data_IF_403720308929
#
_entry.id   IF_403720308929
#
_cell.length_a   1.000
_cell.length_b   1.000
_cell.length_c   1.000
_cell.angle_alpha   90.00
_cell.angle_beta   90.00
_cell.angle_gamma   90.00
#
_symmetry.space_group_name_H-M   'P 1'
#
loop_
_entity.id
_entity.type
_entity.pdbx_description
1 polymer ?
#
# COMPACT_ATOMS: atom_id res chain seq x y z
N UNK A 1 -14.38 -73.29 -28.25
CA UNK A 1 -15.16 -72.12 -27.30
C UNK A 1 -14.49 -71.23 -26.80
N UNK A 2 -13.19 -70.40 -27.30
CA UNK A 2 -12.73 -69.67 -26.89
C UNK A 2 -13.05 -68.25 -26.57
N UNK A 3 -13.02 -68.11 -24.62
CA UNK A 3 -13.51 -66.51 -24.66
C UNK A 3 -12.43 -65.53 -24.43
N UNK A 4 -12.04 -64.62 -25.33
CA UNK A 4 -11.68 -63.34 -25.51
C UNK A 4 -11.62 -62.87 -24.19
N UNK A 5 -11.24 -62.80 -22.84
CA UNK A 5 -11.65 -61.34 -22.15
C UNK A 5 -10.52 -60.02 -22.25
N UNK A 6 -11.22 -59.03 -23.05
CA UNK A 6 -10.78 -57.74 -23.38
C UNK A 6 -9.86 -56.73 -22.43
N UNK A 7 -8.67 -56.87 -21.59
CA UNK A 7 -8.21 -56.31 -20.28
C UNK A 7 -8.52 -54.82 -21.24
N UNK A 8 -8.94 -53.44 -20.88
CA UNK A 8 -9.10 -52.23 -21.07
C UNK A 8 -8.50 -51.75 -19.82
N UNK A 9 -7.25 -51.13 -20.67
CA UNK A 9 -6.45 -50.44 -19.75
C UNK A 9 -6.86 -49.12 -19.63
N UNK A 10 -7.26 -48.34 -18.34
CA UNK A 10 -7.59 -47.26 -18.23
C UNK A 10 -6.22 -46.25 -17.56
N UNK A 11 -5.83 -45.56 -18.93
CA UNK A 11 -4.60 -45.06 -18.09
C UNK A 11 -5.21 -43.50 -17.87
N UNK A 12 -4.93 -43.24 -16.74
CA UNK A 12 -5.44 -42.12 -15.30
C UNK A 12 -4.81 -41.18 -16.18
N UNK A 13 -4.45 -39.95 -16.89
CA UNK A 13 -3.77 -39.09 -17.10
C UNK A 13 -4.20 -38.62 -16.10
N UNK A 14 -2.89 -38.21 -14.90
CA UNK A 14 -2.52 -37.14 -13.42
C UNK A 14 -1.82 -35.69 -14.33
N UNK A 15 -3.14 -34.72 -14.69
CA UNK A 15 -2.99 -33.63 -14.92
C UNK A 15 -2.31 -32.79 -13.85
N UNK A 16 -1.24 -33.16 -13.17
CA UNK A 16 -0.23 -33.10 -12.16
C UNK A 16 -0.34 -30.91 -12.97
N UNK A 17 -0.71 -30.36 -12.31
CA UNK A 17 -0.83 -28.67 -12.13
C UNK A 17 0.51 -28.99 -11.61
N UNK A 18 1.52 -28.68 -11.84
CA UNK A 18 2.90 -27.88 -11.71
C UNK A 18 2.14 -26.26 -11.84
N UNK A 19 2.73 -25.83 -11.01
CA UNK A 19 2.37 -24.79 -10.73
C UNK A 19 4.15 -24.00 -11.39
N UNK A 20 3.70 -23.39 -12.70
CA UNK A 20 5.19 -22.72 -13.14
C UNK A 20 5.59 -21.49 -12.52
N UNK A 21 6.79 -22.35 -11.50
CA UNK A 21 7.77 -21.32 -10.75
C UNK A 21 8.22 -20.00 -12.25
N UNK A 22 7.48 -18.73 -11.98
CA UNK A 22 7.68 -17.82 -13.30
C UNK A 22 9.51 -17.64 -12.67
N UNK A 23 10.29 -17.85 -13.56
CA UNK A 23 11.48 -17.84 -13.78
C UNK A 23 11.77 -16.42 -14.05
N UNK A 24 12.26 -15.64 -13.18
CA UNK A 24 12.83 -14.14 -13.34
C UNK A 24 13.80 -14.37 -14.38
N UNK A 25 14.05 -15.13 -15.40
CA UNK A 25 15.65 -15.02 -16.11
C UNK A 25 15.77 -13.61 -16.79
N UNK A 26 14.94 -12.77 -17.03
CA UNK A 26 14.81 -11.10 -17.45
C UNK A 26 15.45 -10.48 -16.19
N UNK A 27 15.47 -10.88 -15.12
CA UNK A 27 16.08 -9.85 -13.55
C UNK A 27 14.88 -8.83 -14.06
N UNK A 28 13.32 -8.44 -14.23
CA UNK A 28 12.35 -8.26 -14.20
C UNK A 28 11.89 -8.45 -12.50
N UNK A 29 11.32 -7.56 -12.68
CA UNK A 29 10.85 -7.12 -10.64
C UNK A 29 9.15 -6.78 -10.72
N UNK A 30 7.93 -7.32 -10.68
CA UNK A 30 6.35 -6.73 -11.21
C UNK A 30 6.26 -6.05 -9.48
N UNK A 31 6.02 -4.79 -9.92
CA UNK A 31 5.57 -4.23 -8.56
C UNK A 31 3.89 -4.21 -8.53
N UNK A 32 3.44 -4.28 -8.05
CA UNK A 32 1.80 -3.64 -8.20
C UNK A 32 1.41 -2.77 -6.60
N UNK A 33 1.10 -1.70 -6.90
CA UNK A 33 0.42 -0.39 -6.57
C UNK A 33 -0.80 0.64 -6.92
N UNK A 34 -1.28 0.62 -5.94
CA UNK A 34 -2.73 1.90 -6.57
C UNK A 34 -2.23 3.29 -6.66
N UNK A 35 -2.78 3.92 -7.40
CA UNK A 35 -2.54 5.65 -7.43
C UNK A 35 -2.98 6.17 -5.97
N UNK A 36 -1.48 6.61 -5.78
CA UNK A 36 -1.59 6.96 -3.72
C UNK A 36 -0.22 7.87 -3.92
N UNK A 37 -0.86 9.31 -4.22
CA UNK A 37 0.25 10.68 -4.29
C UNK A 37 0.18 10.82 -2.47
N UNK A 38 1.81 10.93 -1.84
CA UNK A 38 2.73 10.83 -3.32
C UNK A 38 3.88 9.85 -3.42
N UNK A 39 3.49 8.57 -2.93
CA UNK A 39 3.96 7.26 -2.50
C UNK A 39 3.84 6.57 -4.25
N UNK A 40 3.02 6.42 -4.96
CA UNK A 40 3.02 6.26 -5.63
C UNK A 40 1.77 6.52 -6.38
N UNK A 41 1.89 6.87 -8.14
CA UNK A 41 0.98 7.37 -8.81
C UNK A 41 1.64 7.78 -9.97
N UNK A 42 0.69 7.98 -11.29
CA UNK A 42 1.15 8.35 -12.52
C UNK A 42 0.94 9.26 -12.63
N UNK A 43 1.63 10.13 -13.50
CA UNK A 43 2.59 11.84 -13.81
C UNK A 43 2.57 11.27 -15.38
N UNK A 44 2.16 12.22 -16.14
CA UNK A 44 2.51 12.40 -17.65
C UNK A 44 2.54 11.16 -18.23
N UNK A 45 2.18 9.71 -17.80
CA UNK A 45 1.86 8.76 -18.03
C UNK A 45 2.78 7.36 -17.68
N UNK A 46 3.70 8.03 -17.15
CA UNK A 46 4.94 7.88 -15.98
C UNK A 46 4.85 7.50 -14.39
N UNK A 47 4.98 6.42 -14.12
CA UNK A 47 4.86 5.83 -12.56
C UNK A 47 5.55 6.44 -11.91
N UNK A 48 5.52 7.47 -10.98
CA UNK A 48 6.27 8.44 -9.76
C UNK A 48 6.08 8.17 -8.12
N UNK A 49 6.75 8.83 -7.54
CA UNK A 49 6.46 8.86 -6.09
C UNK A 49 7.80 7.95 -5.34
N UNK A 50 7.29 8.45 -4.25
CA UNK A 50 8.59 7.96 -2.77
C UNK A 50 9.19 6.44 -3.21
N UNK A 51 8.04 5.60 -3.34
CA UNK A 51 7.64 3.97 -3.06
C UNK A 51 8.60 3.67 -4.40
N UNK A 52 8.24 4.16 -5.63
CA UNK A 52 8.64 4.35 -6.75
C UNK A 52 9.99 4.61 -6.65
N UNK A 53 10.18 5.56 -6.48
CA UNK A 53 11.67 6.10 -6.39
C UNK A 53 12.80 4.88 -5.65
N UNK A 54 12.31 4.71 -4.29
CA UNK A 54 13.19 3.85 -3.51
C UNK A 54 12.73 2.51 -4.01
N UNK A 55 12.11 1.72 -5.37
CA UNK A 55 12.05 0.34 -5.58
C UNK A 55 13.37 0.99 -6.91
N UNK A 56 13.12 1.69 -7.80
CA UNK A 56 14.03 1.77 -9.18
C UNK A 56 15.65 2.08 -8.03
N UNK A 57 15.64 2.45 -7.21
CA UNK A 57 17.14 2.54 -6.50
C UNK A 57 17.64 1.40 -6.14
N UNK A 58 16.66 0.86 -5.39
CA UNK A 58 16.80 -0.12 -4.87
C UNK A 58 17.15 -1.56 -5.83
N UNK A 59 16.35 -1.69 -6.92
CA UNK A 59 16.57 -2.72 -7.69
C UNK A 59 17.39 -2.59 -8.43
N UNK A 60 17.77 -1.31 -9.02
CA UNK A 60 18.90 -1.10 -9.84
C UNK A 60 20.23 -1.59 -9.06
N UNK A 61 20.22 -1.25 -8.00
CA UNK A 61 21.96 -1.26 -7.33
C UNK A 61 22.04 -3.13 -6.87
N UNK A 62 20.57 -3.83 -7.08
CA UNK A 62 20.59 -4.99 -7.12
C UNK A 62 20.94 -5.78 -7.86
N UNK A 63 20.85 -4.99 -9.60
CA UNK A 63 20.82 -5.55 -10.34
C UNK A 63 19.82 -6.02 -11.10
N UNK A 64 18.28 -5.55 -11.05
CA UNK A 64 17.16 -5.62 -11.08
C UNK A 64 16.10 -4.71 -12.10
N UNK A 65 15.62 -4.93 -12.53
CA UNK A 65 14.59 -3.84 -13.89
C UNK A 65 13.47 -3.88 -12.86
N UNK A 66 12.70 -2.93 -12.62
CA UNK A 66 11.68 -2.77 -12.12
C UNK A 66 10.32 -2.24 -12.85
N UNK A 67 9.53 -3.44 -12.78
CA UNK A 67 7.87 -3.15 -13.95
C UNK A 67 6.66 -2.59 -13.17
N UNK A 68 6.21 -1.23 -13.14
CA UNK A 68 5.24 -1.24 -12.16
C UNK A 68 3.87 -0.95 -12.94
N UNK A 69 3.06 -1.92 -12.30
CA UNK A 69 1.44 -2.44 -12.43
C UNK A 69 0.87 -1.57 -11.40
N UNK A 70 0.05 -0.71 -11.99
CA UNK A 70 -1.05 -0.07 -11.13
C UNK A 70 -2.28 -1.36 -11.12
N UNK A 71 -2.50 -1.41 -9.82
CA UNK A 71 -3.56 -2.43 -9.40
C UNK A 71 -4.57 -1.76 -8.71
N UNK A 72 -6.32 -2.55 -8.62
CA UNK A 72 -7.15 -2.00 -7.58
C UNK A 72 -6.66 -2.68 -6.35
N UNK A 73 -6.41 -1.83 -4.68
CA UNK A 73 -5.72 -1.77 -3.99
C UNK A 73 -6.54 -2.95 -3.54
N UNK A 74 -8.23 -3.33 -3.22
CA UNK A 74 -8.85 -4.72 -2.88
C UNK A 74 -8.64 -6.03 -3.39
N UNK A 75 -8.07 -5.70 -4.44
CA UNK A 75 -7.43 -7.22 -4.96
C UNK A 75 -6.15 -7.22 -5.08
N UNK A 76 -5.52 -6.83 -4.53
CA UNK A 76 -3.65 -6.81 -4.37
C UNK A 76 -3.26 -8.20 -3.77
N UNK A 77 -4.33 -8.71 -3.00
CA UNK A 77 -4.13 -10.22 -2.97
C UNK A 77 -3.97 -10.88 -3.95
N UNK A 78 -5.03 -11.34 -4.75
CA UNK A 78 -5.38 -11.67 -6.16
C UNK A 78 -4.35 -11.27 -7.02
N UNK A 79 -3.66 -10.56 -7.31
CA UNK A 79 -2.87 -10.04 -8.20
C UNK A 79 -1.36 -10.90 -8.20
N UNK A 80 -1.09 -10.54 -6.45
CA UNK A 80 -0.03 -11.48 -5.95
C UNK A 80 -0.36 -12.51 -5.49
N UNK A 81 -0.69 -13.75 -5.64
CA UNK A 81 -1.60 -15.42 -5.77
C UNK A 81 -1.46 -15.43 -6.58
N UNK A 82 -1.94 -14.72 -7.79
CA UNK A 82 -1.94 -15.19 -9.22
C UNK A 82 -0.36 -15.04 -10.20
N UNK A 83 0.51 -14.34 -9.58
CA UNK A 83 1.47 -14.10 -10.15
C UNK A 83 1.65 -12.89 -10.83
N UNK A 84 0.73 -12.22 -11.12
CA UNK A 84 0.36 -11.00 -12.11
C UNK A 84 1.58 -10.08 -11.53
N UNK A 85 1.98 -10.30 -10.45
CA UNK A 85 2.97 -8.99 -10.02
C UNK A 85 3.70 -10.05 -8.76
N UNK A 86 4.97 -9.49 -8.42
CA UNK A 86 6.03 -10.27 -8.07
C UNK A 86 5.86 -9.74 -6.27
N UNK A 87 5.51 -8.66 -5.91
CA UNK A 87 5.58 -8.02 -5.21
C UNK A 87 4.42 -6.82 -4.83
N UNK A 88 4.01 -6.46 -3.67
CA UNK A 88 2.88 -5.56 -3.32
C UNK A 88 3.81 -4.21 -3.07
N UNK A 89 4.09 -3.01 -3.55
CA UNK A 89 4.90 -1.63 -2.81
C UNK A 89 4.37 -0.86 -3.39
N UNK A 90 3.57 -0.04 -2.33
CA UNK A 90 2.81 0.91 -2.05
C UNK A 90 2.09 1.88 -1.19
N UNK A 91 2.93 1.80 0.00
CA UNK A 91 2.29 2.32 1.20
C UNK A 91 1.84 1.19 1.77
N UNK A 92 2.18 0.16 2.00
CA UNK A 92 1.38 -0.86 2.86
C UNK A 92 2.31 -1.13 3.58
N UNK A 93 1.23 -1.07 4.67
CA UNK A 93 1.64 -1.32 6.42
C UNK A 93 1.49 -2.94 6.50
N UNK A 94 2.81 -3.00 7.44
CA UNK A 94 3.19 -4.45 8.13
C UNK A 94 2.56 -5.04 8.92
N UNK A 95 2.07 -4.05 9.65
CA UNK A 95 1.25 -3.78 11.63
C UNK A 95 0.32 -4.75 11.07
N UNK A 96 0.13 -5.94 12.03
CA UNK A 96 -0.99 -6.53 11.99
C UNK A 96 -0.91 -7.91 10.66
N UNK A 97 -0.02 -8.00 9.70
CA UNK A 97 -0.17 -8.35 8.33
C UNK A 97 1.47 -9.23 8.66
N UNK A 98 1.72 -9.29 9.54
CA UNK A 98 3.19 -10.14 9.81
C UNK A 98 3.13 -11.41 8.89
N UNK A 99 2.29 -12.21 9.52
CA UNK A 99 2.02 -13.89 8.97
C UNK A 99 0.75 -13.80 7.59
N UNK A 100 1.11 -12.43 7.37
CA UNK A 100 0.22 -12.76 5.68
C UNK A 100 1.70 -12.72 4.56
N UNK A 101 2.15 -12.23 4.66
CA UNK A 101 3.12 -12.15 3.56
C UNK A 101 4.83 -12.67 3.83
N UNK A 102 5.99 -13.24 2.83
CA UNK A 102 7.19 -12.83 3.33
C UNK A 102 7.28 -11.35 3.03
N UNK A 103 7.59 -10.37 3.96
CA UNK A 103 7.92 -8.72 4.10
C UNK A 103 9.37 -8.80 4.22
N UNK A 104 9.39 -7.31 3.28
CA UNK A 104 10.95 -6.83 3.17
C UNK A 104 10.63 -5.24 3.61
N UNK A 105 11.73 -5.31 4.92
CA UNK A 105 11.11 -3.86 5.70
C UNK A 105 11.28 -3.62 7.60
N UNK A 106 11.08 -2.68 8.14
CA UNK A 106 10.15 -1.16 7.47
C UNK A 106 11.14 -0.55 6.80
N UNK A 107 10.92 0.03 5.67
CA UNK A 107 11.75 1.16 4.47
C UNK A 107 11.68 2.48 5.34
N UNK A 108 10.00 2.92 5.60
CA UNK A 108 10.00 3.97 6.10
C UNK A 108 8.58 3.89 7.26
N UNK A 109 8.08 4.88 7.63
CA UNK A 109 7.43 4.90 8.35
C UNK A 109 6.05 6.07 8.49
N UNK A 110 5.12 5.85 8.73
CA UNK A 110 4.29 6.94 8.04
C UNK A 110 2.82 7.08 9.04
N UNK A 111 2.58 8.12 9.45
CA UNK A 111 1.29 8.35 10.63
C UNK A 111 -0.22 8.22 9.61
N UNK A 112 -0.94 7.18 10.56
CA UNK A 112 -2.23 7.53 9.89
C UNK A 112 -3.31 8.58 10.64
N UNK A 113 -3.72 9.67 9.89
CA UNK A 113 -4.18 10.91 10.74
C UNK A 113 -5.78 11.19 10.11
N UNK A 114 -6.34 11.66 11.28
CA UNK A 114 -7.63 11.99 10.18
C UNK A 114 -7.72 13.40 10.14
N UNK A 115 -8.16 13.64 8.97
CA UNK A 115 -8.13 14.90 8.46
C UNK A 115 -9.98 15.70 8.29
N UNK A 116 -10.17 16.29 8.85
CA UNK A 116 -11.45 17.07 8.80
C UNK A 116 -11.20 18.86 7.91
N UNK A 117 -13.03 18.86 7.93
CA UNK A 117 -12.85 20.45 7.34
C UNK A 117 -12.57 21.63 8.41
N UNK A 118 -12.00 22.49 7.51
CA UNK A 118 -11.46 23.54 8.89
C UNK A 118 -12.33 24.19 9.75
N UNK A 119 -14.29 24.34 9.03
CA UNK A 119 -14.84 24.63 9.89
C UNK A 119 -15.48 23.40 10.93
N UNK A 120 -15.11 22.27 11.46
CA UNK A 120 -15.21 21.14 11.78
C UNK A 120 -15.39 21.09 13.30
N UNK A 121 -16.34 21.07 14.05
CA UNK A 121 -16.10 20.89 15.60
C UNK A 121 -15.48 19.48 16.32
N UNK A 122 -14.61 18.89 15.06
CA UNK A 122 -14.11 17.42 15.56
C UNK A 122 -12.67 18.18 16.22
N UNK A 123 -11.92 17.91 17.18
CA UNK A 123 -10.40 18.50 17.25
C UNK A 123 -9.95 17.42 18.08
N UNK A 124 -10.16 16.19 18.54
CA UNK A 124 -9.70 15.28 18.93
C UNK A 124 -10.63 13.63 17.93
N UNK A 125 -9.61 12.79 19.00
CA UNK A 125 -10.10 11.56 18.19
C UNK A 125 -11.54 11.31 18.77
N UNK A 126 -11.54 11.47 20.40
CA UNK A 126 -12.60 11.28 21.16
C UNK A 126 -13.75 12.26 20.65
N UNK A 127 -13.41 13.20 19.58
CA UNK A 127 -14.91 13.86 19.37
C UNK A 127 -15.29 13.34 17.93
N UNK A 128 -14.90 12.24 17.60
CA UNK A 128 -15.34 11.44 16.27
C UNK A 128 -16.59 10.39 16.96
N UNK A 129 -16.95 10.75 18.16
CA UNK A 129 -18.07 10.07 18.59
C UNK A 129 -19.26 10.55 18.15
N UNK A 130 -20.10 9.50 17.40
CA UNK A 130 -21.37 9.80 16.91
C UNK A 130 -21.08 10.09 15.40
N UNK A 131 -19.70 10.49 14.92
CA UNK A 131 -19.38 10.88 13.79
C UNK A 131 -19.35 9.90 12.57
N UNK A 132 -19.89 10.30 11.19
CA UNK A 132 -19.15 9.65 10.19
C UNK A 132 -17.87 9.83 9.90
N UNK A 133 -17.32 8.48 9.34
CA UNK A 133 -15.52 8.57 9.13
C UNK A 133 -16.03 7.68 7.52
N UNK A 134 -14.76 8.32 7.24
CA UNK A 134 -14.34 7.67 5.64
C UNK A 134 -12.68 7.53 5.79
N UNK A 135 -12.82 5.89 5.31
CA UNK A 135 -11.51 5.94 5.00
C UNK A 135 -11.58 4.25 3.55
N UNK A 136 -9.94 4.36 3.16
CA UNK A 136 -9.72 3.23 1.81
C UNK A 136 -9.89 2.72 2.52
N UNK A 137 -11.07 1.08 1.64
CA UNK A 137 -11.19 -0.10 1.82
C UNK A 137 -9.73 -0.77 2.25
N UNK A 138 -9.59 -1.89 3.06
CA UNK A 138 -8.62 -2.70 2.95
C UNK A 138 -7.07 -2.09 3.35
N UNK A 139 -7.02 -0.20 3.92
CA UNK A 139 -6.25 0.42 4.45
C UNK A 139 -5.60 -0.09 5.97
N UNK A 140 -5.13 0.05 6.62
CA UNK A 140 -4.73 0.29 8.22
C UNK A 140 -5.39 1.23 8.60
N UNK A 141 -6.20 2.37 8.09
CA UNK A 141 -7.10 3.09 8.59
C UNK A 141 -8.04 2.25 8.88
N UNK A 142 -8.81 1.71 8.20
CA UNK A 142 -9.93 1.13 7.98
C UNK A 142 -10.14 -0.02 9.57
N UNK A 143 -8.60 -0.65 9.39
CA UNK A 143 -7.98 -1.84 10.48
C UNK A 143 -8.42 -1.27 11.65
N UNK A 144 -7.75 0.35 11.82
CA UNK A 144 -7.77 0.79 12.77
C UNK A 144 -9.18 1.30 13.89
N UNK A 145 -9.48 1.41 12.67
CA UNK A 145 -11.13 2.18 13.52
C UNK A 145 -12.15 0.89 13.72
N UNK A 146 -11.86 -0.53 13.15
CA UNK A 146 -12.78 -1.87 13.81
C UNK A 146 -11.80 -2.52 14.83
N UNK A 147 -10.71 -2.34 15.22
CA UNK A 147 -9.83 -3.02 15.88
C UNK A 147 -9.37 -2.05 17.45
N UNK A 148 -9.83 -0.89 17.31
CA UNK A 148 -9.27 0.12 18.32
C UNK A 148 -10.53 0.71 19.38
N UNK A 149 -10.23 -0.25 20.70
CA UNK A 149 -11.84 0.66 21.45
C UNK A 149 -12.09 1.95 21.64
N UNK A 150 -11.04 2.70 21.54
CA UNK A 150 -10.91 4.02 21.66
C UNK A 150 -11.64 4.61 20.54
N UNK A 151 -11.94 3.75 19.28
CA UNK A 151 -12.60 4.32 17.83
C UNK A 151 -13.74 3.94 17.97
N UNK A 152 -14.46 3.08 19.02
CA UNK A 152 -15.68 2.13 18.45
C UNK A 152 -17.01 3.23 18.35
N UNK A 153 -16.95 4.05 19.28
CA UNK A 153 -18.07 5.15 19.65
C UNK A 153 -18.61 5.94 17.98
N UNK A 154 -17.99 5.51 17.08
CA UNK A 154 -18.30 6.35 16.01
C UNK A 154 -19.74 6.02 15.12
N UNK A 155 -19.95 6.84 14.40
CA UNK A 155 -21.62 6.63 14.08
C UNK A 155 -21.71 5.30 12.93
N UNK A 156 -20.69 5.89 12.16
CA UNK A 156 -20.59 4.50 10.61
C UNK A 156 -19.18 4.77 10.31
N UNK A 157 -18.28 3.80 10.13
CA UNK A 157 -17.25 4.11 9.08
C UNK A 157 -17.39 3.58 7.68
N UNK A 158 -17.51 4.54 6.74
CA UNK A 158 -17.81 4.26 5.49
C UNK A 158 -16.40 3.88 4.45
N UNK A 159 -16.29 2.85 3.86
CA UNK A 159 -15.11 2.28 2.71
C UNK A 159 -15.46 2.89 1.44
N UNK A 160 -14.30 3.50 0.51
CA UNK A 160 -13.97 3.32 -0.32
C UNK A 160 -13.30 3.25 -1.15
N UNK A 161 -13.18 3.00 -2.37
CA UNK A 161 -11.96 1.96 -3.35
C UNK A 161 -11.02 2.40 -3.42
N UNK A 162 -10.71 4.35 -3.54
CA UNK A 162 -9.74 4.93 -3.27
C UNK A 162 -9.47 5.83 -2.78
N UNK A 163 -8.28 7.01 -2.44
CA UNK A 163 -7.87 7.78 -1.55
C UNK A 163 -8.84 8.81 -2.02
N UNK A 164 -8.74 9.01 -3.36
CA UNK A 164 -9.36 10.25 -3.73
C UNK A 164 -11.08 9.88 -3.52
N UNK A 165 -11.73 8.78 -3.37
CA UNK A 165 -13.17 8.76 -3.34
C UNK A 165 -13.47 8.79 -2.25
N UNK A 166 -12.09 8.63 -0.85
CA UNK A 166 -12.33 9.49 0.24
C UNK A 166 -12.14 10.67 0.76
N UNK A 167 -11.36 11.33 -0.07
CA UNK A 167 -11.56 12.49 -0.01
C UNK A 167 -12.57 13.70 -0.43
N UNK A 168 -12.84 12.88 -1.52
CA UNK A 168 -14.51 13.29 -2.40
C UNK A 168 -15.54 13.39 -1.38
N UNK A 169 -15.88 12.33 -0.73
CA UNK A 169 -16.65 11.81 0.35
C UNK A 169 -16.65 13.00 1.81
N UNK A 170 -15.73 13.60 1.82
CA UNK A 170 -14.81 14.61 2.72
C UNK A 170 -15.50 16.25 2.47
N UNK A 171 -14.96 16.36 1.05
CA UNK A 171 -15.34 17.28 0.63
C UNK A 171 -17.26 17.94 0.24
N UNK A 172 -17.90 16.88 -0.29
CA UNK A 172 -18.91 16.69 -0.55
C UNK A 172 -20.12 16.53 1.13
N UNK A 173 -19.15 16.62 2.59
CA UNK A 173 -19.53 16.23 3.50
C UNK A 173 -20.93 14.95 3.41
N UNK A 174 -20.44 14.05 3.16
CA UNK A 174 -20.89 12.76 2.94
C UNK A 174 -20.44 11.98 4.06
N UNK A 175 -19.45 12.45 4.33
CA UNK A 175 -18.64 12.24 5.92
C UNK A 175 -18.22 13.10 6.66
N UNK A 176 -17.84 13.11 8.31
CA UNK A 176 -17.64 14.37 8.77
C UNK A 176 -15.81 14.60 9.08
N UNK A 177 -15.80 13.48 8.60
CA UNK A 177 -13.76 12.93 9.17
C UNK A 177 -13.67 12.09 8.44
N UNK A 178 -12.07 12.29 7.36
CA UNK A 178 -11.56 10.53 6.36
C UNK A 178 -10.54 11.06 7.59
N UNK A 179 -9.58 9.41 7.23
CA UNK A 179 -8.53 8.83 7.89
C UNK A 179 -7.53 8.01 7.05
N UNK A 180 -6.20 8.32 7.35
CA UNK A 180 -5.53 7.74 6.18
C UNK A 180 -4.04 7.89 6.44
N UNK A 181 -3.32 7.80 5.55
CA UNK A 181 -1.74 7.99 5.46
C UNK A 181 -1.56 9.89 5.12
N UNK A 182 -0.85 10.35 6.10
CA UNK A 182 -1.27 11.71 6.15
C UNK A 182 -0.89 12.69 5.07
N UNK A 183 0.69 12.03 4.84
CA UNK A 183 1.36 12.61 3.77
C UNK A 183 0.34 12.47 1.96
N UNK A 184 0.01 11.52 2.30
CA UNK A 184 -1.32 10.80 0.81
C UNK A 184 -2.86 11.94 1.56
N UNK A 185 -3.21 12.44 2.30
CA UNK A 185 -4.10 13.07 2.36
C UNK A 185 -3.76 14.76 2.59
N UNK A 186 -2.59 14.51 2.81
CA UNK A 186 -1.77 16.38 2.50
C UNK A 186 -1.41 16.40 1.13
N UNK A 187 -1.42 15.89 0.08
CA UNK A 187 -1.07 15.42 -1.01
C UNK A 187 -2.47 15.70 -1.60
N UNK A 188 -3.39 15.60 -1.30
CA UNK A 188 -4.70 15.62 -1.89
C UNK A 188 -5.21 17.19 -1.37
N UNK A 189 -4.99 17.82 -0.88
CA UNK A 189 -5.60 19.18 -0.54
C UNK A 189 -4.64 20.26 -1.03
N UNK A 190 -3.61 20.21 -1.29
CA UNK A 190 -2.62 20.83 -2.25
C UNK A 190 -2.50 22.11 -1.70
N UNK A 191 -1.96 22.05 -0.20
CA UNK A 191 -2.13 23.66 0.66
C UNK A 191 -3.54 23.79 1.31
N UNK A 192 -4.35 23.74 0.58
CA UNK A 192 -5.94 24.40 0.94
C UNK A 192 -5.71 24.29 2.38
N UNK A 193 -6.46 25.85 2.87
CA UNK A 193 -6.66 25.73 4.41
C UNK A 193 -8.05 25.39 4.51
N UNK A 194 -8.57 24.97 3.57
CA UNK A 194 -10.24 24.75 3.72
C UNK A 194 -10.61 23.15 4.73
N UNK A 195 -9.18 22.51 5.04
CA UNK A 195 -9.26 21.60 5.42
C UNK A 195 -7.89 21.61 6.51
N UNK A 196 -8.31 20.72 7.99
CA UNK A 196 -7.04 20.71 8.98
C UNK A 196 -6.68 19.07 9.32
N UNK A 197 -6.09 18.86 9.97
CA UNK A 197 -5.54 17.48 11.05
C UNK A 197 -5.89 17.51 12.15
N UNK A 198 -5.95 16.65 12.76
CA UNK A 198 -6.10 16.46 14.50
C UNK A 198 -4.64 16.02 14.64
N UNK A 199 -4.46 17.14 16.57
CA UNK A 199 -2.84 16.72 16.22
C UNK A 199 -2.63 15.37 17.06
N UNK A 200 -3.43 14.56 17.07
CA UNK A 200 -3.17 13.09 17.54
C UNK A 200 -3.51 11.94 16.23
N UNK A 201 -2.58 11.37 16.19
CA UNK A 201 -2.38 10.35 15.05
C UNK A 201 -3.69 8.80 15.73
N UNK A 202 -4.38 7.98 15.07
CA UNK A 202 -4.46 7.31 14.57
C UNK A 202 -3.62 5.97 15.38
N UNK A 203 -2.55 5.65 14.61
CA UNK A 203 -1.55 5.08 14.61
C UNK A 203 -0.20 5.67 13.72
N UNK A 204 0.83 5.24 13.78
CA UNK A 204 2.11 5.34 13.13
C UNK A 204 2.27 3.85 12.76
N UNK A 205 2.48 3.44 10.97
CA UNK A 205 2.39 2.39 10.48
C UNK A 205 4.21 1.96 9.98
N UNK A 206 4.48 1.00 10.01
CA UNK A 206 5.49 0.69 9.41
C UNK A 206 5.38 -0.01 7.85
N UNK A 207 6.21 0.58 6.65
CA UNK A 207 5.54 0.53 5.43
C UNK A 207 6.67 -0.53 5.35
N UNK A 208 6.54 -1.36 4.15
CA UNK A 208 7.14 -2.60 4.03
C UNK A 208 6.97 -3.39 2.48
N UNK A 209 8.09 -3.94 1.77
CA UNK A 209 7.47 -4.63 0.49
C UNK A 209 7.27 -6.67 0.78
N UNK A 210 6.23 -6.39 0.39
CA UNK A 210 5.07 -7.52 0.48
C UNK A 210 5.31 -9.12 -0.49
N UNK A 211 5.67 -9.93 -0.25
CA UNK A 211 5.85 -11.11 -1.42
C UNK A 211 4.55 -11.99 -0.71
N UNK A 212 5.13 -13.23 -1.82
CA UNK A 212 4.09 -14.26 -1.46
C UNK A 212 4.79 -15.45 0.10
N UNK A 213 4.38 -15.80 0.61
CA UNK A 213 5.53 -16.51 1.83
C UNK A 213 6.72 -17.39 1.25
N UNK A 214 6.49 -17.96 -0.05
CA UNK A 214 7.21 -19.31 -0.17
C UNK A 214 8.11 -18.48 -1.63
N UNK A 215 8.48 -17.15 -1.39
CA UNK A 215 9.37 -16.25 -2.40
C UNK A 215 10.75 -16.18 -2.03
N UNK A 216 11.47 -15.88 -3.22
CA UNK A 216 12.97 -16.53 -2.88
C UNK A 216 13.84 -15.56 -1.85
N UNK A 217 13.76 -16.29 -0.93
CA UNK A 217 14.51 -15.89 0.34
C UNK A 217 16.13 -15.29 0.16
N UNK A 218 17.05 -15.68 -0.66
CA UNK A 218 17.86 -15.05 -1.02
C UNK A 218 17.99 -13.84 -1.92
N UNK A 219 16.72 -13.70 -2.32
CA UNK A 219 16.12 -12.20 -3.28
C UNK A 219 15.82 -10.97 -2.32
N UNK A 220 14.83 -11.82 -0.92
CA UNK A 220 14.42 -11.23 0.20
C UNK A 220 15.54 -10.20 0.82
N UNK A 221 16.52 -11.15 1.42
CA UNK A 221 17.79 -10.81 1.87
C UNK A 221 18.74 -10.04 1.43
N UNK A 222 18.40 -10.28 -0.16
CA UNK A 222 19.38 -9.02 -0.68
C UNK A 222 19.08 -7.81 -0.70
N UNK A 223 17.25 -8.07 -1.09
CA UNK A 223 16.55 -6.60 -0.92
C UNK A 223 16.55 -5.82 0.20
N UNK A 224 16.48 -6.48 1.35
CA UNK A 224 16.78 -6.04 3.26
C UNK A 224 18.01 -5.77 3.26
N UNK A 225 18.60 -6.17 2.55
CA UNK A 225 20.14 -5.63 2.82
C UNK A 225 20.40 -4.11 1.80
N UNK A 226 19.91 -4.30 0.93
CA UNK A 226 20.55 -2.98 0.29
C UNK A 226 19.20 -1.58 0.20
N UNK A 227 18.16 -1.92 1.20
CA UNK A 227 17.31 -1.17 1.70
C UNK A 227 17.49 -0.63 3.20
N UNK A 228 18.55 -1.32 3.87
CA UNK A 228 19.01 -0.92 4.87
C UNK A 228 20.61 0.25 4.30
N UNK A 229 21.10 -0.43 3.41
CA UNK A 229 22.62 0.33 2.92
C UNK A 229 21.63 1.70 2.68
N UNK A 230 20.75 1.73 1.85
CA UNK A 230 19.86 3.06 1.08
C UNK A 230 19.56 4.08 2.69
N UNK A 231 18.68 3.50 3.19
CA UNK A 231 18.98 4.18 4.69
C UNK A 231 19.99 4.94 5.34
N UNK A 232 21.45 4.13 5.88
CA UNK A 232 23.11 4.30 5.96
C UNK A 232 23.07 5.12 5.23
N UNK A 233 22.71 5.31 3.72
CA UNK A 233 23.72 6.18 2.90
C UNK A 233 23.03 7.41 3.16
N UNK A 234 21.87 7.55 3.47
CA UNK A 234 21.07 8.61 3.43
C UNK A 234 19.90 8.63 1.71
N UNK A 235 19.93 8.03 0.81
CA UNK A 235 19.50 7.97 -0.22
C UNK A 235 18.05 7.93 0.08
N UNK A 236 17.59 7.07 0.81
CA UNK A 236 15.99 6.95 1.15
C UNK A 236 15.31 8.53 1.72
N UNK A 237 16.38 9.22 3.02
CA UNK A 237 15.81 10.56 3.04
C UNK A 237 15.94 11.34 2.22
N UNK A 238 16.96 11.31 1.30
CA UNK A 238 16.88 12.25 -0.10
C UNK A 238 15.88 11.90 -0.98
N UNK A 239 15.42 10.58 -0.92
CA UNK A 239 14.20 11.01 -2.20
C UNK A 239 13.10 11.26 -1.25
N UNK A 240 13.00 10.79 -0.06
CA UNK A 240 11.41 10.90 1.13
C UNK A 240 11.13 12.84 0.87
N UNK A 241 12.36 13.45 0.61
CA UNK A 241 12.55 14.87 1.16
C UNK A 241 12.36 15.85 -0.36
N UNK A 242 12.37 14.78 -1.47
CA UNK A 242 11.93 15.81 -1.96
C UNK A 242 10.77 15.91 -2.68
N UNK A 243 9.76 14.90 -2.59
CA UNK A 243 8.42 14.80 -2.42
C UNK A 243 8.11 15.75 -0.96
N UNK A 244 8.36 15.66 0.10
CA UNK A 244 7.71 16.63 0.97
C UNK A 244 8.05 17.70 1.16
N UNK A 245 9.39 18.06 0.72
CA UNK A 245 9.68 19.64 0.09
C UNK A 245 8.74 20.21 -0.20
N UNK A 246 8.12 19.99 -1.45
CA UNK A 246 7.03 20.32 -2.13
C UNK A 246 5.80 20.49 -1.85
N UNK A 247 5.27 19.25 -1.48
CA UNK A 247 3.92 19.41 -0.29
C UNK A 247 4.10 20.58 1.15
N UNK A 248 5.33 20.88 1.53
CA UNK A 248 5.33 21.74 2.36
C UNK A 248 5.76 22.88 1.64
N UNK A 249 6.59 23.61 0.51
CA UNK A 249 6.43 24.96 0.19
C UNK A 249 5.41 25.46 -0.17
N UNK A 250 4.26 24.77 -0.69
CA UNK A 250 2.59 25.16 -1.55
C UNK A 250 2.40 25.89 0.18
N UNK A 251 2.60 25.48 1.06
CA UNK A 251 2.27 26.11 2.57
C UNK A 251 2.66 27.75 2.71
N UNK A 252 4.36 27.94 2.38
CA UNK A 252 5.09 28.65 2.39
C UNK A 252 5.01 29.87 1.64
N UNK A 253 4.63 30.34 0.70
CA UNK A 253 4.41 31.57 0.06
C UNK A 253 3.52 32.48 -0.11
N UNK A 254 3.13 33.26 0.55
CA UNK A 254 2.70 34.71 0.82
C UNK A 254 3.92 35.78 1.41
#
# INVERSE_FOLDING_TARGET
MRKLVTFVLLLFILCGCTAVKKDNSNGEIVIGSDQFEPFSYIDNGEMKGIDVDIAKEALSRMGYTPVFKQIEWQKKDEYLRSGEIDCIWGCFSMDDREDLYAWVGPYLFSNQSVMVKEDSDIYSLADLKNKIVGVQATSKAEWAFENNDQLDDIRYLYTFSTINEVFISLQRAYVDAVAGHELALRALIRGSDDYRFLDENVLTSKLGVAFKKDYDQSFLALLANTLHEMRNDGTIKEIVDSYTSNVMMEDGNE
#
